data_IF_530501240312
#
_entry.id   IF_530501240312
#
_cell.length_a   1.000
_cell.length_b   1.000
_cell.length_c   1.000
_cell.angle_alpha   90.00
_cell.angle_beta   90.00
_cell.angle_gamma   90.00
#
_symmetry.space_group_name_H-M   'P 1'
#
loop_
_entity.id
_entity.type
_entity.pdbx_description
1 polymer ?
#
# COMPACT_ATOMS: atom_id res chain seq x y z
N UNK A 1 -12.74 -29.79 14.83
CA UNK A 1 -12.15 -30.83 14.42
C UNK A 1 -11.55 -30.79 13.20
N UNK A 2 -12.42 -30.27 12.37
CA UNK A 2 -12.57 -30.02 10.88
C UNK A 2 -11.64 -28.44 10.56
N UNK A 3 -11.54 -27.48 11.36
CA UNK A 3 -10.96 -25.97 10.98
C UNK A 3 -9.21 -26.43 10.95
N UNK A 4 -9.02 -27.01 11.89
CA UNK A 4 -7.65 -27.19 11.67
C UNK A 4 -7.06 -27.59 10.65
N UNK A 5 -7.68 -28.98 10.26
CA UNK A 5 -7.24 -29.64 8.99
C UNK A 5 -7.53 -28.80 7.66
N UNK A 6 -8.48 -27.92 7.66
CA UNK A 6 -8.50 -26.89 6.43
C UNK A 6 -7.64 -25.90 6.55
N UNK A 7 -7.26 -25.70 7.38
CA UNK A 7 -5.95 -24.52 7.73
C UNK A 7 -4.90 -25.24 6.99
N UNK A 8 -4.33 -26.27 7.81
CA UNK A 8 -3.68 -27.13 6.87
C UNK A 8 -3.18 -27.55 6.05
N UNK A 9 -4.59 -27.62 5.11
CA UNK A 9 -4.50 -28.01 3.72
C UNK A 9 -4.49 -26.70 2.92
N UNK A 10 -4.77 -25.58 3.18
CA UNK A 10 -4.66 -24.36 3.04
C UNK A 10 -3.30 -24.00 2.58
N UNK A 11 -2.91 -24.06 3.58
CA UNK A 11 -1.15 -23.65 3.94
C UNK A 11 -0.05 -24.86 2.85
N UNK A 12 -0.95 -26.06 3.10
CA UNK A 12 0.18 -26.48 1.62
C UNK A 12 -0.34 -26.49 0.16
N UNK A 13 -1.60 -25.94 -0.03
CA UNK A 13 -1.98 -25.56 -0.92
C UNK A 13 -1.37 -24.15 -1.71
N UNK A 14 -1.20 -22.98 -0.60
CA UNK A 14 -0.46 -21.94 -1.60
C UNK A 14 1.31 -21.96 -0.98
N UNK A 15 1.58 -22.69 -0.70
CA UNK A 15 3.23 -22.83 -0.40
C UNK A 15 3.55 -24.22 -1.64
N UNK A 16 2.83 -25.07 -1.94
CA UNK A 16 3.32 -26.08 -2.73
C UNK A 16 2.81 -25.55 -4.25
N UNK A 17 1.15 -25.16 -4.75
CA UNK A 17 0.71 -25.46 -5.53
C UNK A 17 0.87 -23.75 -6.38
N UNK A 18 1.25 -22.41 -5.41
CA UNK A 18 1.12 -21.25 -5.91
C UNK A 18 2.54 -21.24 -6.05
N UNK A 19 2.67 -20.42 -7.15
CA UNK A 19 4.47 -19.92 -7.67
C UNK A 19 4.74 -18.53 -6.87
N UNK A 20 4.83 -18.95 -5.69
CA UNK A 20 6.02 -17.78 -4.99
C UNK A 20 6.92 -17.38 -5.63
N UNK A 21 7.58 -15.91 -5.78
CA UNK A 21 8.38 -15.93 -6.44
C UNK A 21 9.84 -15.71 -5.59
N UNK A 22 10.67 -15.86 -6.28
CA UNK A 22 12.10 -16.17 -4.95
C UNK A 22 12.37 -15.07 -4.13
N UNK A 23 12.49 -15.22 -2.58
CA UNK A 23 12.62 -14.44 -1.56
C UNK A 23 13.20 -12.92 -1.97
N UNK A 24 14.31 -13.14 -3.06
CA UNK A 24 14.86 -11.94 -3.67
C UNK A 24 13.59 -11.09 -4.57
N UNK A 25 13.28 -11.87 -5.49
CA UNK A 25 12.21 -11.21 -6.42
C UNK A 25 11.12 -10.35 -5.88
N UNK A 26 10.68 -11.27 -4.59
CA UNK A 26 9.69 -10.51 -3.89
C UNK A 26 10.23 -9.22 -3.29
N UNK A 27 11.56 -9.39 -2.31
CA UNK A 27 11.72 -8.04 -1.76
C UNK A 27 11.93 -6.96 -2.99
N UNK A 28 12.75 -7.45 -4.26
CA UNK A 28 13.09 -6.48 -5.50
C UNK A 28 11.57 -5.80 -5.66
N UNK A 29 10.23 -6.46 -5.56
CA UNK A 29 8.90 -5.94 -6.03
C UNK A 29 8.45 -5.32 -5.18
N UNK A 30 8.94 -5.40 -3.82
CA UNK A 30 8.14 -4.79 -2.42
C UNK A 30 8.84 -3.39 -2.27
N UNK A 31 10.16 -2.94 -2.37
CA UNK A 31 11.01 -1.96 -2.83
C UNK A 31 10.75 -0.80 -3.94
N UNK A 32 10.44 -1.67 -4.83
CA UNK A 32 9.64 -0.69 -5.71
C UNK A 32 8.51 -0.03 -5.11
N UNK A 33 7.74 -1.17 -4.79
CA UNK A 33 6.29 -0.35 -4.17
C UNK A 33 6.27 0.55 -3.11
N UNK A 34 7.44 0.42 -2.07
CA UNK A 34 7.82 1.01 -1.08
C UNK A 34 8.20 2.05 -1.45
N UNK A 35 9.29 2.66 -2.89
CA UNK A 35 9.41 4.13 -3.04
C UNK A 35 8.23 4.84 -3.81
N UNK A 36 7.40 3.76 -4.66
CA UNK A 36 5.98 4.13 -5.16
C UNK A 36 4.98 4.90 -4.27
N UNK A 37 5.03 4.50 -2.76
CA UNK A 37 4.10 5.00 -2.08
C UNK A 37 5.12 6.27 -1.11
N UNK A 38 6.17 6.37 -1.40
CA UNK A 38 7.12 7.28 -0.46
C UNK A 38 6.76 8.70 -1.95
N UNK A 39 6.44 8.47 -3.10
CA UNK A 39 6.60 9.62 -3.63
C UNK A 39 4.74 9.92 -3.68
N UNK A 40 4.12 8.94 -3.67
CA UNK A 40 2.29 9.14 -3.26
C UNK A 40 2.51 9.81 -2.33
N UNK A 41 3.04 9.52 -1.22
CA UNK A 41 2.76 10.44 0.38
C UNK A 41 3.56 11.69 0.45
N UNK A 42 4.18 11.81 -0.74
CA UNK A 42 4.93 13.13 -0.90
C UNK A 42 3.72 14.59 -1.49
N UNK A 43 3.31 13.93 -2.73
CA UNK A 43 2.47 14.40 -3.58
C UNK A 43 1.16 14.34 -3.01
N UNK A 44 0.62 13.94 -1.87
CA UNK A 44 -1.11 13.65 -1.09
C UNK A 44 -0.41 14.91 -0.14
N UNK A 45 0.68 15.42 0.44
CA UNK A 45 1.37 16.34 1.31
C UNK A 45 1.53 17.53 0.65
N UNK A 46 2.13 17.38 -0.58
CA UNK A 46 1.84 19.15 -1.26
C UNK A 46 0.47 19.34 -1.80
N UNK A 47 -0.34 18.01 -2.05
CA UNK A 47 -1.86 18.98 -2.31
C UNK A 47 -2.90 19.09 -1.09
N UNK A 48 -2.71 18.14 -0.27
CA UNK A 48 -3.12 18.96 1.31
C UNK A 48 -2.53 20.43 1.55
N UNK A 49 -1.14 20.66 1.45
CA UNK A 49 -0.81 22.17 1.61
C UNK A 49 -1.65 23.13 0.46
N UNK A 50 -1.71 22.59 -0.39
CA UNK A 50 -2.46 23.29 -1.10
C UNK A 50 -3.24 24.00 -1.30
N UNK A 51 -4.54 22.92 -1.00
CA UNK A 51 -5.58 23.03 -0.60
C UNK A 51 -5.90 24.20 1.08
N UNK A 52 -5.42 23.51 1.64
CA UNK A 52 -5.36 24.38 2.79
C UNK A 52 -5.11 26.09 2.80
N UNK A 53 -3.88 26.21 1.64
CA UNK A 53 -3.76 27.41 1.44
C UNK A 53 -4.81 28.40 0.41
N UNK A 54 -5.24 27.42 -0.43
CA UNK A 54 -6.25 27.80 -1.67
C UNK A 54 -7.74 28.53 -0.56
N UNK A 55 -7.94 27.46 0.07
CA UNK A 55 -9.84 27.41 0.89
C UNK A 55 -8.95 28.74 1.68
N UNK A 56 -7.92 28.52 2.90
CA UNK A 56 -7.86 30.60 3.52
C UNK A 56 -8.23 30.96 2.75
N UNK A 57 -7.59 31.44 1.88
CA UNK A 57 -7.59 32.58 0.83
C UNK A 57 -8.74 32.82 0.37
N UNK A 58 -9.58 32.16 -0.04
CA UNK A 58 -11.28 32.00 -0.37
C UNK A 58 -12.34 32.31 0.84
N UNK A 59 -11.66 31.96 1.72
CA UNK A 59 -12.36 31.91 3.16
C UNK A 59 -12.21 33.58 3.42
N UNK A 60 -11.51 34.18 3.55
CA UNK A 60 -10.47 35.38 3.61
C UNK A 60 -10.92 36.72 2.56
N UNK A 61 -11.61 36.36 1.46
CA UNK A 61 -12.13 36.78 0.50
C UNK A 61 -13.49 37.28 0.42
N UNK A 62 -14.46 36.13 0.99
CA UNK A 62 -15.87 35.64 1.25
C UNK A 62 -16.54 36.45 2.61
N UNK A 63 -15.54 36.37 3.50
CA UNK A 63 -15.92 36.95 5.08
C UNK A 63 -15.08 38.42 5.22
#
# INVERSE_FOLDING_TARGET
MRLSSYLGECYNELRYKVSWPTAKELSNSAVIVLIASLIMSAFVFLVDQGFEVIIKQIYKLII
#
